data_IF_569095054833
#
_entry.id   IF_569095054833
#
_cell.length_a   1.000
_cell.length_b   1.000
_cell.length_c   1.000
_cell.angle_alpha   90.00
_cell.angle_beta   90.00
_cell.angle_gamma   90.00
#
_symmetry.space_group_name_H-M   'P 1'
#
loop_
_entity.id
_entity.type
_entity.pdbx_description
1 polymer ?
#
# COMPACT_ATOMS: atom_id res chain seq x y z
N UNK A 1 -9.73 4.49 -14.00
CA UNK A 1 -8.65 3.20 -14.04
C UNK A 1 -7.13 4.58 -13.65
N UNK A 2 -6.57 4.55 -12.78
CA UNK A 2 -5.06 5.05 -13.19
C UNK A 2 -4.58 4.95 -14.76
N UNK A 3 -4.16 5.80 -14.96
CA UNK A 3 -3.23 5.86 -16.58
C UNK A 3 -1.93 4.89 -16.08
N UNK A 4 -1.47 3.83 -16.69
CA UNK A 4 0.03 2.83 -16.53
C UNK A 4 1.13 3.88 -16.57
N UNK A 5 0.57 5.08 -17.79
CA UNK A 5 1.78 6.31 -17.87
C UNK A 5 2.05 7.41 -16.10
N UNK A 6 1.06 7.21 -15.52
CA UNK A 6 1.43 7.74 -14.06
C UNK A 6 1.79 6.81 -13.25
N UNK A 7 1.41 5.54 -13.24
CA UNK A 7 2.32 4.70 -12.38
C UNK A 7 3.85 4.87 -12.89
N UNK A 8 3.96 4.62 -13.65
CA UNK A 8 5.39 4.71 -14.11
C UNK A 8 5.98 5.98 -13.74
N UNK A 9 5.80 7.19 -14.19
CA UNK A 9 6.06 8.61 -13.80
C UNK A 9 6.46 8.91 -12.51
N UNK A 10 5.52 7.98 -11.34
CA UNK A 10 6.19 7.31 -10.26
C UNK A 10 6.89 6.92 -9.84
N UNK A 11 7.04 5.90 -10.63
CA UNK A 11 8.15 4.80 -10.00
C UNK A 11 9.63 5.68 -10.66
N UNK A 12 9.65 6.39 -11.51
CA UNK A 12 10.77 7.32 -11.95
C UNK A 12 11.22 8.34 -10.70
N UNK A 13 10.25 9.04 -10.31
CA UNK A 13 10.51 9.80 -9.12
C UNK A 13 10.44 9.05 -7.46
N UNK A 14 10.61 7.68 -7.98
CA UNK A 14 10.87 7.36 -6.52
C UNK A 14 12.08 6.69 -6.61
N UNK A 15 12.40 6.30 -7.92
CA UNK A 15 14.26 5.98 -8.42
C UNK A 15 14.63 6.93 -8.23
N UNK A 16 14.42 8.51 -8.83
CA UNK A 16 14.95 9.84 -8.34
C UNK A 16 15.56 9.98 -6.89
N UNK A 17 14.30 9.75 -6.36
CA UNK A 17 14.19 9.82 -4.84
C UNK A 17 15.28 9.29 -3.50
N UNK A 18 14.99 7.64 -4.47
CA UNK A 18 15.95 6.70 -3.35
C UNK A 18 17.13 6.59 -4.29
N UNK A 19 17.43 7.06 -5.35
CA UNK A 19 18.80 6.23 -5.55
C UNK A 19 19.59 7.55 -6.69
N UNK A 20 18.96 8.70 -6.61
CA UNK A 20 19.26 9.67 -7.65
C UNK A 20 20.71 10.28 -7.35
N UNK A 21 21.36 10.74 -8.48
CA UNK A 21 23.07 10.81 -8.57
C UNK A 21 23.34 11.94 -7.36
N UNK A 22 22.05 12.88 -7.61
CA UNK A 22 22.57 14.15 -6.78
C UNK A 22 21.30 14.44 -5.59
N UNK A 23 22.07 15.27 -4.59
CA UNK A 23 21.08 16.15 -3.21
C UNK A 23 19.72 16.62 -4.13
N UNK A 24 20.02 17.32 -5.04
CA UNK A 24 18.84 18.35 -5.83
C UNK A 24 17.93 17.16 -6.68
N UNK A 25 18.07 16.32 -7.45
CA UNK A 25 17.81 15.48 -8.13
C UNK A 25 16.72 14.80 -7.36
N UNK A 26 17.06 14.13 -5.89
CA UNK A 26 16.80 13.87 -4.92
C UNK A 26 15.73 14.48 -4.20
N UNK A 27 15.68 15.82 -4.10
CA UNK A 27 14.89 17.34 -3.39
C UNK A 27 13.75 17.49 -4.57
N UNK A 28 14.20 17.40 -5.93
CA UNK A 28 13.21 17.09 -6.40
C UNK A 28 12.16 16.89 -6.69
N UNK A 29 12.54 15.22 -6.85
CA UNK A 29 11.58 14.18 -6.72
C UNK A 29 10.83 14.26 -5.25
N UNK A 30 11.43 14.36 -4.38
CA UNK A 30 10.39 14.75 -2.67
C UNK A 30 9.45 15.70 -2.70
N UNK A 31 9.74 16.69 -3.74
CA UNK A 31 8.98 17.98 -3.55
C UNK A 31 7.80 17.17 -3.84
N UNK A 32 7.72 16.48 -5.27
CA UNK A 32 6.53 16.19 -6.02
C UNK A 32 5.83 14.76 -5.24
N UNK A 33 6.66 13.95 -4.76
CA UNK A 33 6.21 12.97 -3.43
C UNK A 33 5.56 13.36 -2.40
N UNK A 34 5.99 14.15 -1.84
CA UNK A 34 6.06 14.87 -0.53
C UNK A 34 4.16 15.19 -0.11
N UNK A 35 3.39 15.67 -1.35
CA UNK A 35 1.96 16.17 -0.99
C UNK A 35 0.96 14.74 -1.33
N UNK A 36 1.70 13.89 -2.05
CA UNK A 36 0.95 12.53 -2.51
C UNK A 36 0.86 11.61 -1.22
N UNK A 37 1.65 11.48 0.21
CA UNK A 37 1.52 10.69 1.14
C UNK A 37 0.84 11.83 2.39
N UNK A 38 0.38 13.10 2.02
CA UNK A 38 0.21 14.02 3.07
C UNK A 38 -1.15 14.01 2.87
N UNK A 39 -1.78 13.63 1.74
CA UNK A 39 -3.33 14.32 1.04
C UNK A 39 -4.32 12.70 0.82
N UNK A 40 -5.23 12.70 1.96
CA UNK A 40 -5.87 11.64 1.47
C UNK A 40 -6.59 11.44 0.12
N UNK A 41 -6.65 12.81 -0.70
CA UNK A 41 -7.58 12.23 -1.93
C UNK A 41 -6.79 11.67 -2.97
N UNK A 42 -5.21 11.59 -2.41
CA UNK A 42 -3.99 11.12 -3.63
C UNK A 42 -4.50 9.35 -3.17
N UNK A 43 -4.71 8.94 -2.25
CA UNK A 43 -4.84 7.44 -2.20
C UNK A 43 -5.22 6.41 -3.16
N UNK A 44 -6.56 6.94 -3.99
CA UNK A 44 -6.13 5.79 -5.33
C UNK A 44 -5.09 5.86 -5.81
N UNK A 45 -4.24 6.86 -6.47
CA UNK A 45 -2.83 7.26 -6.80
C UNK A 45 -1.58 6.22 -6.10
N UNK A 46 -1.66 5.87 -4.48
CA UNK A 46 -0.75 5.07 -4.14
C UNK A 46 -1.39 3.26 -3.99
N UNK A 47 -2.74 3.29 -4.31
CA UNK A 47 -2.88 1.93 -4.56
C UNK A 47 -3.29 1.62 -6.15
N UNK A 48 -2.93 2.68 -7.05
CA UNK A 48 -2.68 2.44 -8.42
C UNK A 48 -1.17 1.76 -8.36
N UNK A 49 -0.07 2.19 -7.67
CA UNK A 49 1.18 1.97 -7.92
C UNK A 49 1.47 0.43 -7.18
N UNK A 50 0.43 0.22 -5.98
CA UNK A 50 0.55 -1.01 -5.27
C UNK A 50 -0.25 -2.37 -6.26
N UNK A 51 -1.09 -1.86 -7.29
CA UNK A 51 -1.85 -2.60 -8.19
C UNK A 51 -0.77 -3.37 -9.27
N UNK A 52 -0.11 -1.69 -9.69
CA UNK A 52 0.41 -2.38 -11.02
C UNK A 52 2.13 -2.11 -11.00
N UNK A 53 2.46 -1.77 -10.41
CA UNK A 53 4.41 -1.21 -10.08
C UNK A 53 4.97 -2.68 -9.83
N UNK A 54 6.24 -3.12 -10.19
CA UNK A 54 7.27 -4.06 -9.97
C UNK A 54 8.19 -3.21 -9.42
N UNK A 55 8.35 -1.84 -9.49
CA UNK A 55 9.29 -1.26 -8.68
C UNK A 55 9.73 -1.43 -7.48
N UNK A 56 10.26 -1.88 -6.68
CA UNK A 56 10.56 -1.90 -4.98
C UNK A 56 10.49 -1.10 -4.45
N UNK A 57 11.04 0.11 -5.15
CA UNK A 57 11.16 1.73 -4.47
C UNK A 57 9.73 2.46 -4.33
N UNK A 58 9.09 2.08 -5.94
CA UNK A 58 7.98 2.63 -5.82
C UNK A 58 6.44 1.93 -5.02
N UNK A 59 6.83 1.09 -4.78
CA UNK A 59 6.17 -0.71 -3.82
C UNK A 59 6.35 0.24 -2.49
N UNK A 60 7.41 0.41 -2.08
CA UNK A 60 8.07 0.75 -0.65
C UNK A 60 7.09 2.17 -0.12
N UNK A 61 7.50 2.93 -0.78
CA UNK A 61 6.99 4.29 -1.06
C UNK A 61 5.47 4.59 -0.92
N UNK A 62 4.62 3.67 -1.98
CA UNK A 62 3.23 3.71 -1.73
C UNK A 62 2.49 2.64 -0.81
N UNK A 63 3.36 1.62 0.04
CA UNK A 63 2.95 1.13 0.67
C UNK A 63 3.29 1.79 2.63
N UNK A 64 4.53 3.07 2.54
CA UNK A 64 4.44 3.97 3.59
C UNK A 64 3.76 4.97 3.54
N UNK A 65 3.42 5.89 2.27
CA UNK A 65 2.32 6.32 2.23
C UNK A 65 0.73 6.19 2.39
N UNK A 66 0.60 5.49 1.86
CA UNK A 66 -0.90 4.52 2.66
C UNK A 66 -0.50 4.01 4.20
N UNK A 67 0.51 4.09 4.58
CA UNK A 67 0.13 3.45 5.94
C UNK A 67 0.35 5.18 6.79
N UNK A 68 0.66 6.18 6.22
CA UNK A 68 1.05 7.36 6.73
C UNK A 68 -0.64 8.32 6.89
N UNK A 69 -1.31 8.06 5.82
CA UNK A 69 -2.42 8.06 5.12
C UNK A 69 -3.77 7.37 6.24
N UNK A 70 -4.00 6.32 6.28
CA UNK A 70 -4.69 5.57 7.22
C UNK A 70 -4.48 5.96 8.70
N UNK A 71 -3.05 6.26 9.26
CA UNK A 71 -2.56 6.62 10.45
C UNK A 71 -3.44 7.84 11.06
N UNK A 72 -3.30 8.87 9.89
CA UNK A 72 -3.68 10.30 10.27
C UNK A 72 -4.74 10.63 9.67
N UNK A 73 -5.27 9.94 8.69
CA UNK A 73 -6.60 10.34 8.31
C UNK A 73 -8.13 9.89 8.58
N UNK A 74 -7.61 8.66 9.16
CA UNK A 74 -8.62 7.40 9.44
C UNK A 74 -10.10 7.73 9.30
N UNK A 75 -10.50 8.64 10.04
CA UNK A 75 -11.83 9.30 10.07
C UNK A 75 -12.48 9.97 9.18
N UNK A 76 -11.61 10.34 8.01
CA UNK A 76 -12.22 10.94 6.67
C UNK A 76 -11.70 10.13 5.38
N UNK A 77 -11.50 8.55 5.81
CA UNK A 77 -11.40 8.05 4.79
C UNK A 77 -12.77 6.99 4.51
N UNK A 78 -13.30 7.10 3.54
CA UNK A 78 -14.64 6.25 3.63
C UNK A 78 -14.25 4.56 3.68
N UNK A 79 -15.85 4.05 4.54
CA UNK A 79 -15.59 2.85 4.57
C UNK A 79 -15.21 1.80 3.60
N UNK A 80 -15.67 2.10 2.88
CA UNK A 80 -15.71 1.06 1.37
C UNK A 80 -14.34 1.43 1.19
N UNK A 81 -13.40 2.64 1.07
CA UNK A 81 -12.25 2.66 0.80
C UNK A 81 -11.26 1.67 1.42
N UNK A 82 -11.48 1.78 2.95
CA UNK A 82 -10.89 0.81 3.92
C UNK A 82 -10.60 -0.39 3.43
N UNK A 83 -12.35 -0.73 3.41
CA UNK A 83 -12.49 -2.14 2.65
C UNK A 83 -11.81 -2.80 1.58
N UNK A 84 -12.05 -2.17 0.76
CA UNK A 84 -11.70 -2.18 -0.45
C UNK A 84 -10.07 -2.19 -0.34
N UNK A 85 -8.73 -1.30 0.08
CA UNK A 85 -7.58 -1.29 0.65
C UNK A 85 -7.62 -2.72 1.31
N UNK A 86 -7.69 -3.25 2.34
CA UNK A 86 -7.92 -4.29 3.15
C UNK A 86 -7.96 -5.46 2.39
N UNK A 87 -9.45 -5.49 1.66
CA UNK A 87 -9.30 -6.87 0.36
C UNK A 87 -8.68 -6.76 -0.29
N UNK A 88 -7.81 -5.47 -0.78
CA UNK A 88 -6.79 -5.94 -1.86
C UNK A 88 -5.33 -6.11 -1.14
N UNK A 89 -4.69 -5.70 -0.08
CA UNK A 89 -3.61 -5.62 0.60
C UNK A 89 -4.01 -7.83 0.98
N UNK A 90 -4.81 -7.80 1.43
CA UNK A 90 -5.03 -9.43 2.08
C UNK A 90 -4.94 -10.42 0.19
N UNK A 91 -5.36 -9.86 -0.58
CA UNK A 91 -5.38 -10.90 -1.99
C UNK A 91 -4.03 -10.84 -2.35
N UNK A 92 -3.49 -9.33 -2.52
CA UNK A 92 -2.06 -9.55 -2.95
C UNK A 92 -0.99 -9.99 -1.89
N UNK A 93 -1.47 -10.04 -0.94
CA UNK A 93 -0.22 -10.94 0.10
C UNK A 93 -0.70 -12.23 -0.14
N UNK A 94 -1.72 -13.00 -0.08
CA UNK A 94 -2.28 -13.97 -0.47
C UNK A 94 -1.86 -15.02 -1.66
N UNK A 95 -1.71 -13.84 -2.78
CA UNK A 95 -0.97 -14.30 -3.88
C UNK A 95 0.46 -14.40 -4.30
N UNK A 96 0.94 -13.59 -4.04
CA UNK A 96 2.41 -12.83 -4.03
C UNK A 96 3.08 -13.31 -2.66
N UNK A 97 2.51 -13.42 -1.71
CA UNK A 97 3.24 -13.78 -0.30
C UNK A 97 4.90 -14.66 -0.25
N UNK A 98 4.69 -16.22 -1.37
CA UNK A 98 5.61 -16.51 -1.76
C UNK A 98 7.26 -16.05 -2.39
N UNK A 99 6.32 -14.91 -3.68
CA UNK A 99 7.14 -14.71 -4.86
C UNK A 99 8.54 -13.59 -3.95
N UNK A 100 7.42 -12.43 -2.98
CA UNK A 100 7.67 -11.66 -2.33
C UNK A 100 8.67 -12.14 -1.06
N UNK A 101 8.52 -12.92 -0.41
CA UNK A 101 9.44 -13.81 0.60
C UNK A 101 10.45 -13.96 0.22
N UNK A 102 10.86 -14.62 -0.79
CA UNK A 102 11.86 -14.88 -1.80
C UNK A 102 12.74 -13.57 -2.63
N UNK A 103 11.77 -12.98 -3.01
CA UNK A 103 12.90 -11.86 -3.93
C UNK A 103 13.08 -10.23 -3.50
N UNK A 104 11.59 -9.82 -2.50
CA UNK A 104 11.31 -9.17 -1.70
C UNK A 104 11.03 -8.46 -0.22
N UNK A 105 11.45 -9.38 0.44
CA UNK A 105 10.94 -9.79 2.23
C UNK A 105 10.88 -8.33 2.75
N UNK A 106 11.88 -7.12 2.13
CA UNK A 106 11.27 -6.15 2.83
C UNK A 106 9.64 -5.26 2.69
N UNK A 107 9.34 -5.91 1.36
CA UNK A 107 8.28 -5.49 0.91
C UNK A 107 6.87 -6.55 1.19
N UNK A 108 7.42 -7.33 1.70
CA UNK A 108 6.53 -8.12 2.20
C UNK A 108 6.21 -7.89 3.91
N UNK A 109 7.08 -6.93 4.64
CA UNK A 109 6.54 -6.22 5.65
C UNK A 109 6.06 -5.35 5.85
N UNK A 110 6.40 -4.30 4.76
CA UNK A 110 5.65 -3.31 4.64
C UNK A 110 4.14 -3.24 4.62
N UNK A 111 3.67 -4.29 3.61
CA UNK A 111 2.79 -5.09 3.54
C UNK A 111 1.53 -5.40 4.77
N UNK A 112 2.26 -6.24 5.21
CA UNK A 112 1.44 -6.77 6.60
C UNK A 112 1.74 -6.00 7.73
N UNK A 113 2.57 -5.15 7.65
CA UNK A 113 2.59 -3.69 8.87
C UNK A 113 1.57 -2.97 8.50
N UNK A 114 0.80 -2.59 7.02
CA UNK A 114 -0.08 -1.62 6.66
C UNK A 114 -1.30 -2.26 7.06
N UNK A 115 -1.40 -3.66 6.45
CA UNK A 115 -2.67 -4.16 6.68
C UNK A 115 -3.08 -4.74 8.54
N UNK A 116 -1.91 -4.92 8.99
CA UNK A 116 -2.00 -4.77 10.40
C UNK A 116 -2.60 -3.47 10.93
N UNK A 117 -2.13 -2.61 10.43
CA UNK A 117 -2.20 -0.71 10.67
C UNK A 117 -4.33 -1.14 10.79
N UNK A 118 -4.83 -1.18 9.38
CA UNK A 118 -5.93 -0.96 8.69
C UNK A 118 -7.21 -2.06 10.08
N UNK A 119 -6.55 -3.11 9.75
CA UNK A 119 -7.14 -3.67 11.06
C UNK A 119 -7.23 -3.52 12.37
N UNK A 120 -6.45 -3.25 13.16
CA UNK A 120 -6.67 -2.40 14.36
C UNK A 120 -6.85 -1.34 14.36
N UNK A 121 -7.17 -0.37 13.39
CA UNK A 121 -7.80 1.06 13.86
C UNK A 121 -9.46 0.13 13.20
N UNK A 122 -9.50 -0.50 12.54
CA UNK A 122 -11.06 -1.18 12.38
C UNK A 122 -11.87 -1.72 13.28
N UNK A 123 -11.08 -2.05 13.90
CA UNK A 123 -11.65 -2.46 15.42
C UNK A 123 -11.94 -1.65 16.04
N UNK A 124 -11.87 -0.39 16.15
CA UNK A 124 -11.92 0.38 17.11
C UNK A 124 -13.55 1.45 16.67
N UNK A 125 -14.22 0.35 15.34
CA UNK A 125 -15.17 0.93 14.31
C UNK A 125 -15.83 0.11 15.02
N UNK A 126 -17.78 -0.16 14.71
CA UNK A 126 -18.27 -0.83 14.57
C UNK A 126 -18.40 -2.02 13.28
N UNK A 127 -17.55 -2.33 12.63
CA UNK A 127 -17.09 -3.53 11.72
C UNK A 127 -16.98 -4.19 12.22
N UNK A 128 -18.19 -5.13 11.32
CA UNK A 128 -18.25 -6.66 11.64
C UNK A 128 -17.10 -7.32 11.21
N UNK A 129 -16.71 -7.35 13.01
CA UNK A 129 -15.05 -8.14 13.35
C UNK A 129 -15.55 -9.82 12.77
N UNK A 130 -16.71 -10.29 12.71
CA UNK A 130 -16.58 -11.73 12.24
C UNK A 130 -16.45 -12.42 10.71
N UNK A 131 -17.30 -11.19 10.33
CA UNK A 131 -16.94 -11.24 8.80
C UNK A 131 -15.18 -11.34 8.26
N UNK A 132 -14.25 -10.30 8.93
CA UNK A 132 -13.11 -10.07 8.72
C UNK A 132 -11.88 -11.40 9.54
N UNK A 133 -12.54 -12.11 10.34
CA UNK A 133 -12.47 -13.31 11.07
C UNK A 133 -12.25 -14.52 9.96
N UNK A 134 -13.46 -14.58 9.70
CA UNK A 134 -13.81 -15.52 8.59
C UNK A 134 -13.28 -15.23 7.15
N UNK A 135 -12.71 -14.17 7.12
CA UNK A 135 -12.35 -13.87 5.39
C UNK A 135 -11.07 -14.45 5.80
N UNK A 136 -9.87 -14.28 6.63
CA UNK A 136 -8.70 -14.13 6.82
C UNK A 136 -8.41 -15.84 7.09
N UNK A 137 -9.56 -16.48 8.01
CA UNK A 137 -9.08 -17.74 7.68
C UNK A 137 -9.83 -18.78 6.42
N UNK A 138 -10.48 -18.13 5.63
CA UNK A 138 -10.80 -18.83 4.81
C UNK A 138 -9.84 -18.37 3.77
N UNK A 139 -8.87 -17.95 3.62
CA UNK A 139 -8.32 -17.59 2.78
C UNK A 139 -6.60 -18.50 2.92
N UNK A 140 -6.32 -18.15 4.24
CA UNK A 140 -5.13 -18.95 4.88
C UNK A 140 -5.16 -20.47 5.12
N UNK A 141 -6.65 -20.98 5.25
CA UNK A 141 -6.89 -22.40 5.13
C UNK A 141 -6.81 -23.53 4.14
N UNK A 142 -7.44 -22.41 2.46
CA UNK A 142 -7.69 -22.93 1.56
C UNK A 142 -6.23 -23.41 0.88
N UNK A 143 -5.26 -22.53 1.08
CA UNK A 143 -4.02 -22.42 0.67
C UNK A 143 -3.34 -24.19 1.38
N UNK A 144 -3.57 -25.17 2.05
CA UNK A 144 -3.15 -26.35 2.11
C UNK A 144 -3.85 -27.29 1.40
N UNK A 145 -4.41 -27.29 0.39
CA UNK A 145 -4.79 -28.20 -0.44
C UNK A 145 -3.88 -28.22 -1.66
#
# INVERSE_FOLDING_TARGET
MADLAEVQQLELLCQAFYGGAGKEEQNEAHQVLLPLVNNPENMPRLQAVLAHSSNLQALIFASSGLMNLFTRYWGQISDKQKEETRNFLLNYLYQRSADLLHNAQEILGHLIRLLCRIVKLSWFEDVDKASFCTSVRQRFTSAVV
#
